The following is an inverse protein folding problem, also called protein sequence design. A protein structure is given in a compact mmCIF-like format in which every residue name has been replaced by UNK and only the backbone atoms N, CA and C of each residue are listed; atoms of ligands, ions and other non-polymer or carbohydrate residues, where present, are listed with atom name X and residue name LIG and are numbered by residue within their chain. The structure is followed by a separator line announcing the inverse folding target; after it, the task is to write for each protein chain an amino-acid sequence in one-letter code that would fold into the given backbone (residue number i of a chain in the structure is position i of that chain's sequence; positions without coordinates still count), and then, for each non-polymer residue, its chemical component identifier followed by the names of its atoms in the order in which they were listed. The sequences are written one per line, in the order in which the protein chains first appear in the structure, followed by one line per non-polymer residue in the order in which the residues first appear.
data_IF_336665073008
#
_entry.id   IF_336665073008
#
_cell.length_a   1.000
_cell.length_b   1.000
_cell.length_c   1.000
_cell.angle_alpha   90.00
_cell.angle_beta   90.00
_cell.angle_gamma   90.00
#
_symmetry.space_group_name_H-M   'P 1'
#
loop_
_entity.id
_entity.type
_entity.pdbx_description
1 polymer ?
#
# COMPACT_ATOMS: atom_id res chain seq x y z
N UNK A 1 -2.84 -9.26 42.17
CA UNK A 1 -2.48 -11.01 41.46
C UNK A 1 -2.98 -10.52 40.29
N UNK A 2 -3.53 -9.57 39.35
CA UNK A 2 -4.38 -9.61 37.90
C UNK A 2 -3.66 -9.26 36.78
N UNK A 3 -2.40 -8.90 37.31
CA UNK A 3 -1.95 -8.10 36.39
C UNK A 3 -0.40 -9.45 35.38
N UNK A 4 -0.39 -10.32 35.86
CA UNK A 4 0.71 -11.36 35.38
C UNK A 4 -0.07 -12.41 34.69
N UNK A 5 -1.52 -12.58 34.78
CA UNK A 5 -2.07 -13.63 33.69
C UNK A 5 -2.16 -12.76 32.27
N UNK A 6 -2.37 -11.49 32.30
CA UNK A 6 -2.55 -11.05 31.01
C UNK A 6 -1.31 -11.36 30.20
N UNK A 7 0.01 -11.05 30.27
CA UNK A 7 0.69 -11.05 29.52
C UNK A 7 1.53 -12.95 29.63
N UNK A 8 0.93 -13.72 29.76
CA UNK A 8 1.57 -15.00 29.71
C UNK A 8 0.59 -15.61 28.60
N UNK A 9 -0.99 -14.59 28.27
CA UNK A 9 -1.75 -15.24 26.84
C UNK A 9 -1.19 -14.25 25.85
N UNK A 10 -0.54 -13.29 25.91
CA UNK A 10 -0.23 -12.84 24.63
C UNK A 10 1.23 -13.88 23.93
N UNK A 11 2.07 -14.12 24.49
CA UNK A 11 3.23 -14.63 23.79
C UNK A 11 2.50 -16.16 23.47
N UNK A 12 1.62 -16.96 23.80
CA UNK A 12 1.23 -17.98 23.21
C UNK A 12 0.51 -17.98 21.84
N UNK A 13 0.55 -16.81 21.27
CA UNK A 13 -0.17 -16.61 20.59
C UNK A 13 0.91 -16.86 18.81
N UNK A 14 2.11 -16.24 19.33
CA UNK A 14 3.59 -15.68 18.34
C UNK A 14 4.44 -16.86 18.25
N UNK A 15 4.30 -17.87 19.12
CA UNK A 15 5.42 -19.70 19.25
C UNK A 15 5.13 -20.43 18.17
N UNK A 16 4.55 -20.29 17.23
CA UNK A 16 4.61 -21.00 15.76
C UNK A 16 3.66 -22.29 15.53
N UNK A 17 2.32 -21.90 16.82
CA UNK A 17 0.51 -22.22 16.64
C UNK A 17 -0.03 -21.69 15.62
N UNK A 18 -0.77 -22.77 14.71
CA UNK A 18 -2.03 -22.45 13.81
C UNK A 18 -2.83 -21.29 14.87
N UNK A 19 -2.50 -20.08 14.11
CA UNK A 19 -3.60 -19.23 14.45
C UNK A 19 -4.78 -19.70 13.99
N UNK A 20 -5.59 -19.84 14.61
CA UNK A 20 -7.48 -20.51 15.02
C UNK A 20 -8.01 -19.33 14.12
N UNK A 21 -8.34 -19.72 12.68
CA UNK A 21 -9.34 -18.98 11.98
C UNK A 21 -10.82 -18.65 12.97
N UNK A 22 -11.19 -17.54 12.92
CA UNK A 22 -11.92 -15.89 13.91
C UNK A 22 -11.42 -15.78 14.89
N UNK A 23 -9.94 -15.76 15.16
CA UNK A 23 -9.57 -14.84 16.41
C UNK A 23 -9.29 -13.38 15.66
N UNK A 24 -8.69 -12.38 16.50
CA UNK A 24 -8.15 -11.30 16.21
C UNK A 24 -6.41 -10.80 15.84
N UNK A 25 -6.36 -11.13 14.84
CA UNK A 25 -5.07 -10.85 14.51
C UNK A 25 -4.97 -10.06 16.06
N UNK A 26 -3.84 -10.51 16.85
CA UNK A 26 -2.78 -9.60 18.00
C UNK A 26 -2.46 -8.38 17.33
N UNK A 27 -2.77 -7.56 18.36
CA UNK A 27 -1.80 -5.74 18.19
C UNK A 27 -0.90 -5.90 17.89
N UNK A 28 -0.04 -5.05 17.43
CA UNK A 28 1.11 -4.69 16.64
C UNK A 28 1.77 -4.56 18.22
N UNK A 29 3.25 -5.36 18.22
CA UNK A 29 4.20 -4.99 19.55
C UNK A 29 5.58 -5.08 18.80
N UNK A 30 6.31 -3.95 19.75
CA UNK A 30 7.84 -3.86 19.43
C UNK A 30 8.45 -4.98 18.83
N UNK A 31 9.70 -4.92 17.96
CA UNK A 31 10.02 -5.77 16.77
C UNK A 31 9.90 -6.09 15.68
N UNK A 32 8.28 -5.99 15.84
CA UNK A 32 6.94 -6.81 14.72
C UNK A 32 7.32 -5.48 13.16
N UNK A 33 7.52 -5.99 12.50
CA UNK A 33 6.96 -5.19 10.80
C UNK A 33 5.69 -5.90 10.71
N UNK A 34 4.80 -4.81 10.64
CA UNK A 34 3.12 -5.11 9.80
C UNK A 34 3.00 -4.19 9.26
N UNK A 35 2.96 -5.30 7.67
CA UNK A 35 2.25 -4.55 6.51
C UNK A 35 0.78 -4.60 6.00
N UNK A 36 -0.12 -3.74 6.24
CA UNK A 36 -1.09 -4.10 5.72
C UNK A 36 -1.90 -3.60 4.59
N UNK A 37 -2.38 -4.20 3.45
CA UNK A 37 -2.96 -3.96 2.61
C UNK A 37 -4.11 -3.90 2.90
N UNK A 38 -5.17 -2.42 2.49
CA UNK A 38 -6.65 -2.67 2.71
C UNK A 38 -7.52 -2.73 1.84
N UNK A 39 -8.41 -3.60 1.95
CA UNK A 39 -9.51 -3.75 1.26
C UNK A 39 -10.76 -3.18 1.43
N UNK A 40 -11.13 -2.04 0.81
CA UNK A 40 -12.55 -1.54 0.73
C UNK A 40 -13.27 -1.89 -0.43
N UNK A 41 -12.45 -2.34 -1.46
CA UNK A 41 -13.24 -2.88 -3.26
C UNK A 41 -13.58 -1.18 -3.47
N UNK A 42 -12.58 -0.03 -3.34
CA UNK A 42 -12.91 1.05 -4.10
C UNK A 42 -11.40 2.09 -4.06
N UNK A 43 -10.80 1.76 -3.93
CA UNK A 43 -8.91 2.18 -4.02
C UNK A 43 -7.75 1.28 -3.54
N UNK A 44 -6.56 1.78 -3.39
CA UNK A 44 -5.53 1.20 -2.80
C UNK A 44 -5.48 2.25 -1.42
N UNK A 45 -4.82 1.55 -0.37
CA UNK A 45 -4.31 2.35 0.87
C UNK A 45 -3.60 0.75 1.91
N UNK A 46 -2.08 1.33 1.98
CA UNK A 46 -1.76 0.31 2.91
C UNK A 46 -1.55 1.14 4.33
N UNK A 47 -0.90 0.10 5.07
CA UNK A 47 -0.43 1.04 6.23
C UNK A 47 0.86 -0.16 6.97
N UNK A 48 1.83 0.58 7.06
CA UNK A 48 2.91 0.21 7.69
C UNK A 48 3.28 0.61 8.71
N UNK A 49 3.52 -0.42 9.65
CA UNK A 49 3.82 -0.29 11.28
C UNK A 49 5.52 -0.90 11.27
N UNK A 50 6.53 -0.07 11.35
CA UNK A 50 7.51 -0.04 11.51
C UNK A 50 8.15 -1.02 12.56
N UNK A 51 9.12 -1.48 12.91
CA UNK A 51 9.25 -2.24 14.28
C UNK A 51 10.07 -1.27 15.54
N UNK A 52 9.91 -0.23 15.61
CA UNK A 52 9.53 1.08 16.52
C UNK A 52 8.55 1.20 16.51
N UNK A 53 7.51 0.85 16.01
CA UNK A 53 5.90 1.75 15.83
C UNK A 53 5.72 2.87 14.96
N UNK A 54 7.12 3.09 14.61
CA UNK A 54 6.95 4.30 13.35
C UNK A 54 5.88 3.64 12.33
N UNK A 55 4.63 4.76 12.00
CA UNK A 55 3.97 4.24 10.89
C UNK A 55 3.66 5.09 9.45
N UNK A 56 3.72 4.35 8.57
CA UNK A 56 3.91 4.89 7.39
C UNK A 56 1.88 4.85 6.72
N UNK A 57 1.25 5.97 6.56
CA UNK A 57 -0.29 5.00 5.16
C UNK A 57 0.26 5.41 4.35
N UNK A 58 0.49 4.52 3.04
CA UNK A 58 0.40 4.80 1.62
C UNK A 58 -1.33 4.68 0.79
N UNK A 59 -1.31 5.55 0.30
CA UNK A 59 -2.61 6.11 -0.47
C UNK A 59 -3.82 6.11 0.53
N UNK A 60 -4.83 6.81 0.16
CA UNK A 60 -5.85 6.71 0.29
C UNK A 60 -7.57 7.34 -0.85
N UNK A 61 -7.23 5.97 -1.78
CA UNK A 61 -7.99 6.17 -2.92
C UNK A 61 -9.56 5.73 -2.81
N UNK A 62 -10.18 6.50 -3.29
CA UNK A 62 -11.85 6.27 -3.36
C UNK A 62 -12.74 6.63 -4.64
N UNK A 63 -12.57 5.58 -5.29
CA UNK A 63 -13.64 5.14 -6.87
C UNK A 63 -14.89 5.44 -6.43
N UNK A 64 -15.69 6.77 -7.35
CA UNK A 64 -17.17 6.88 -7.39
C UNK A 64 -17.95 5.84 -7.19
N UNK A 65 -18.83 6.08 -6.67
CA UNK A 65 -20.16 4.97 -6.10
C UNK A 65 -20.83 4.57 -7.64
N UNK A 66 -21.02 4.89 -8.22
CA UNK A 66 -21.70 5.10 -9.55
C UNK A 66 -20.88 5.18 -10.32
N UNK A 67 -19.91 5.00 -11.36
CA UNK A 67 -19.35 5.00 -12.84
C UNK A 67 -20.23 3.89 -13.15
N UNK A 68 -20.83 4.26 -14.72
CA UNK A 68 -21.44 3.43 -15.26
C UNK A 68 -20.35 2.53 -15.76
N UNK A 69 -19.41 3.22 -16.18
CA UNK A 69 -17.92 2.40 -16.61
C UNK A 69 -17.08 1.51 -15.85
N UNK A 70 -17.30 1.42 -14.47
CA UNK A 70 -16.37 0.22 -13.40
C UNK A 70 -17.30 -0.17 -13.21
N UNK A 71 -17.87 -1.19 -13.00
CA UNK A 71 -18.72 -2.83 -12.10
C UNK A 71 -17.61 -2.59 -10.87
N UNK A 72 -17.57 -1.79 -10.15
CA UNK A 72 -16.53 -2.42 -9.20
C UNK A 72 -16.96 -3.87 -8.22
N UNK A 73 -16.38 -3.66 -7.56
CA UNK A 73 -16.82 -5.00 -5.95
C UNK A 73 -17.50 -4.62 -5.39
N UNK A 74 -18.45 -5.34 -4.69
CA UNK A 74 -18.83 -4.99 -3.65
C UNK A 74 -18.55 -4.24 -2.25
N UNK A 75 -18.44 -2.75 -1.90
CA UNK A 75 -17.86 -1.98 -0.87
C UNK A 75 -17.71 -2.58 0.49
N UNK A 76 -16.56 -2.51 1.35
CA UNK A 76 -16.49 -2.94 2.05
C UNK A 76 -16.61 -2.10 3.12
N UNK A 77 -17.07 -1.98 4.54
CA UNK A 77 -17.16 -3.19 5.19
C UNK A 77 -19.18 -3.47 4.36
N UNK A 78 -19.30 -2.31 4.18
CA UNK A 78 -21.40 -2.60 3.46
C UNK A 78 -21.13 -0.90 2.79
N UNK A 79 -22.28 -0.88 1.98
CA UNK A 79 -22.45 0.14 0.93
C UNK A 79 -22.53 1.54 1.93
N UNK A 80 -23.02 1.86 2.71
CA UNK A 80 -22.81 2.97 3.75
C UNK A 80 -21.38 3.64 3.74
N UNK A 81 -20.70 2.82 4.45
CA UNK A 81 -19.28 3.08 4.68
C UNK A 81 -18.98 3.79 3.76
N UNK A 82 -18.38 4.94 4.06
CA UNK A 82 -17.98 5.70 2.74
C UNK A 82 -15.92 5.28 3.00
N UNK A 83 -15.46 4.66 1.89
CA UNK A 83 -14.36 4.29 1.76
C UNK A 83 -13.26 4.60 2.99
N UNK A 84 -13.01 5.94 2.58
CA UNK A 84 -11.81 7.15 3.81
C UNK A 84 -12.49 6.67 4.97
N UNK A 85 -13.64 6.16 5.58
CA UNK A 85 -14.18 6.26 7.18
C UNK A 85 -13.44 4.57 7.46
N UNK A 86 -13.69 3.53 6.36
CA UNK A 86 -13.21 2.43 6.07
C UNK A 86 -11.70 2.01 6.62
N UNK A 87 -11.42 2.92 5.36
CA UNK A 87 -9.53 3.53 6.37
C UNK A 87 -9.15 3.54 7.27
N UNK A 88 -9.81 5.04 8.00
CA UNK A 88 -9.82 5.63 9.31
C UNK A 88 -9.74 4.83 10.64
N UNK A 89 -10.85 3.81 9.93
CA UNK A 89 -11.42 3.18 11.26
C UNK A 89 -10.16 1.51 11.68
N UNK A 90 -9.90 0.80 10.44
CA UNK A 90 -8.82 -0.13 9.77
C UNK A 90 -7.43 0.78 10.97
N UNK A 91 -7.33 1.63 10.55
CA UNK A 91 -5.78 2.38 11.10
C UNK A 91 -5.85 2.64 12.03
N UNK A 92 -6.96 3.53 13.14
CA UNK A 92 -7.09 3.39 14.35
C UNK A 92 -7.47 2.12 15.41
N UNK A 93 -7.50 1.07 14.65
CA UNK A 93 -7.67 -0.61 15.20
C UNK A 93 -6.30 -1.14 15.33
N UNK A 94 -5.35 -0.44 14.60
CA UNK A 94 -4.04 -1.22 14.50
C UNK A 94 -2.82 -0.39 14.85
N UNK A 95 -3.20 1.08 14.19
CA UNK A 95 -2.08 1.87 14.81
C UNK A 95 -1.71 1.81 16.23
N UNK A 96 -0.42 1.50 16.41
CA UNK A 96 -0.15 1.63 17.89
C UNK A 96 -0.05 3.24 18.79
N UNK A 97 -0.59 4.71 17.60
CA UNK A 97 -0.61 5.64 18.04
C UNK A 97 -1.61 6.36 17.63
N UNK A 98 -2.36 7.74 17.79
CA UNK A 98 -3.17 8.47 17.65
C UNK A 98 -2.72 8.94 16.12
N UNK A 99 -1.57 9.38 15.92
CA UNK A 99 -1.34 9.74 14.51
C UNK A 99 -0.52 8.98 13.72
N UNK A 100 -0.63 8.66 12.80
CA UNK A 100 0.36 8.67 11.60
C UNK A 100 1.60 9.13 11.33
N UNK A 101 2.84 8.96 11.32
CA UNK A 101 3.78 9.34 11.12
C UNK A 101 3.64 10.08 9.38
N UNK A 102 4.12 9.36 8.95
CA UNK A 102 4.31 9.46 7.30
C UNK A 102 2.94 9.14 6.31
N UNK A 103 2.36 10.11 5.87
CA UNK A 103 1.13 9.50 4.74
C UNK A 103 2.29 10.30 3.02
N UNK A 104 2.62 8.25 2.70
CA UNK A 104 2.82 8.62 1.14
C UNK A 104 1.87 8.16 0.06
N UNK A 105 1.60 9.73 -0.59
CA UNK A 105 1.18 9.35 -2.10
C UNK A 105 1.83 9.43 -2.93
N UNK A 106 1.50 7.96 -3.71
CA UNK A 106 2.68 7.78 -4.56
C UNK A 106 2.07 8.10 -6.07
N UNK A 107 1.26 8.04 -6.52
CA UNK A 107 0.66 9.18 -7.16
C UNK A 107 -0.51 10.16 -7.90
N UNK A 108 -1.06 10.60 -8.28
CA UNK A 108 -2.22 11.40 -8.44
C UNK A 108 -3.69 10.80 -9.10
N UNK A 109 -3.52 9.72 -9.11
CA UNK A 109 -5.17 9.11 -10.09
C UNK A 109 -5.92 9.29 -8.83
N UNK A 110 -7.34 8.46 -9.20
CA UNK A 110 -7.68 8.77 -8.02
C UNK A 110 -8.54 7.36 -7.47
N UNK A 111 -8.19 6.14 -7.59
CA UNK A 111 -7.90 5.13 -7.19
C UNK A 111 -7.13 5.09 -5.84
N UNK A 112 -5.82 6.29 -6.16
CA UNK A 112 -5.02 6.31 -4.71
C UNK A 112 -5.27 7.81 -4.05
N UNK A 113 -5.70 8.79 -4.48
CA UNK A 113 -5.40 10.00 -3.88
C UNK A 113 -7.40 10.41 -3.97
N UNK A 114 -8.21 10.19 -4.48
CA UNK A 114 -9.97 10.55 -4.47
C UNK A 114 -10.27 10.48 -5.60
N UNK A 115 -11.40 10.40 -6.11
CA UNK A 115 -12.34 11.10 -7.21
C UNK A 115 -13.24 12.43 -6.50
N UNK A 116 -13.23 13.09 -7.67
CA UNK A 116 -14.26 14.25 -7.25
C UNK A 116 -15.35 13.71 -7.21
N UNK A 117 -16.28 14.04 -6.05
CA UNK A 117 -17.84 13.94 -6.36
C UNK A 117 -18.67 14.74 -5.41
N UNK A 118 -20.08 15.32 -5.94
CA UNK A 118 -20.73 16.26 -5.85
C UNK A 118 -21.32 16.59 -3.91
N UNK A 119 -21.20 15.09 -3.34
CA UNK A 119 -21.59 15.54 -2.44
C UNK A 119 -20.52 15.36 -1.14
N UNK A 120 -18.99 15.81 -1.43
CA UNK A 120 -18.36 16.16 -0.69
C UNK A 120 -18.29 17.57 -0.01
N UNK A 121 -18.03 17.74 1.27
CA UNK A 121 -17.79 18.65 2.65
C UNK A 121 -16.65 19.15 1.93
N UNK A 122 -16.98 20.84 2.76
CA UNK A 122 -16.07 21.88 2.49
C UNK A 122 -15.69 21.40 4.09
N UNK A 123 -14.14 21.69 4.13
CA UNK A 123 -13.46 21.54 5.61
C UNK A 123 -13.59 22.87 6.46
N UNK A 124 -14.20 22.51 7.84
CA UNK A 124 -14.63 23.45 8.87
C UNK A 124 -13.26 24.39 9.02
N UNK A 125 -12.05 23.96 9.02
CA UNK A 125 -11.27 24.60 9.15
C UNK A 125 -9.72 25.36 7.97
N UNK A 126 -10.08 24.98 6.72
CA UNK A 126 -9.79 25.47 5.45
C UNK A 126 -10.24 25.74 4.25
N UNK A 127 -10.08 26.41 3.32
CA UNK A 127 -11.11 26.46 2.24
C UNK A 127 -10.39 24.91 1.06
N UNK A 128 -10.84 23.78 1.70
CA UNK A 128 -10.60 22.91 0.48
C UNK A 128 -11.41 21.53 0.90
N UNK A 129 -11.82 20.84 0.17
CA UNK A 129 -13.32 19.78 0.18
C UNK A 129 -12.03 18.29 0.94
N UNK A 130 -13.35 17.56 1.61
CA UNK A 130 -12.72 16.61 2.36
C UNK A 130 -13.01 15.24 1.53
N UNK A 131 -11.55 15.25 0.57
CA UNK A 131 -11.94 13.97 -0.44
C UNK A 131 -10.77 12.85 -0.03
N UNK A 132 -10.76 12.14 0.17
CA UNK A 132 -9.61 10.91 0.09
C UNK A 132 -8.46 11.13 1.05
N UNK A 133 -7.45 11.60 1.18
CA UNK A 133 -6.63 11.97 1.69
C UNK A 133 -6.78 12.88 3.01
N UNK A 134 -7.48 14.23 2.30
CA UNK A 134 -8.10 15.22 3.45
C UNK A 134 -8.89 14.48 4.67
N UNK A 135 -10.01 13.61 4.22
CA UNK A 135 -10.81 13.44 4.56
C UNK A 135 -10.66 12.18 5.84
N UNK A 136 -9.58 11.43 4.86
CA UNK A 136 -8.39 10.56 6.22
C UNK A 136 -7.74 11.27 7.06
N UNK A 137 -6.94 12.57 6.71
CA UNK A 137 -6.24 13.34 7.56
C UNK A 137 -7.45 13.38 8.92
N UNK A 138 -8.93 14.27 8.83
CA UNK A 138 -9.19 14.41 9.81
C UNK A 138 -9.95 13.49 10.64
N UNK A 139 -9.64 11.98 10.46
CA UNK A 139 -9.86 10.79 11.22
C UNK A 139 -9.04 10.40 12.06
N UNK A 140 -7.64 10.52 10.83
CA UNK A 140 -6.16 9.81 11.81
C UNK A 140 -5.28 11.10 11.02
N UNK A 141 -4.56 11.53 12.04
CA UNK A 141 -4.03 12.81 11.56
C UNK A 141 -2.28 11.99 10.90
N UNK A 142 -1.73 13.24 9.81
CA UNK A 142 -0.76 12.70 9.49
C UNK A 142 0.84 13.75 10.07
N UNK A 143 1.47 13.27 10.26
CA UNK A 143 2.92 13.95 11.00
C UNK A 143 3.42 15.32 9.75
N UNK A 144 3.86 14.05 8.69
CA UNK A 144 4.40 14.14 7.65
C UNK A 144 3.83 13.74 6.53
N UNK A 145 3.44 14.46 5.32
CA UNK A 145 3.05 14.33 3.91
C UNK A 145 4.12 14.08 3.00
N UNK A 146 4.45 13.35 2.32
CA UNK A 146 5.69 12.87 1.06
C UNK A 146 4.83 12.66 -0.54
N UNK A 147 4.90 13.43 -1.13
CA UNK A 147 4.31 12.91 -2.67
C UNK A 147 5.73 13.11 -3.52
N UNK A 148 5.19 12.95 -4.87
CA UNK A 148 6.03 13.00 -5.77
C UNK A 148 6.50 14.12 -6.42
N UNK A 149 5.48 15.25 -5.89
CA UNK A 149 5.52 16.72 -6.40
C UNK A 149 5.67 17.81 -5.50
N UNK A 150 5.63 17.71 -4.30
CA UNK A 150 5.73 18.73 -3.47
C UNK A 150 6.38 19.78 -3.85
N UNK A 151 5.92 21.04 -3.46
CA UNK A 151 6.61 21.98 -3.97
C UNK A 151 7.40 22.32 -5.63
N UNK A 152 6.79 21.79 -6.83
CA UNK A 152 6.88 21.76 -8.18
C UNK A 152 6.03 20.65 -8.52
N UNK A 153 4.06 20.69 -8.47
CA UNK A 153 3.73 20.59 -8.90
C UNK A 153 3.45 20.14 -10.60
N UNK A 154 4.14 21.59 -11.25
CA UNK A 154 3.91 21.88 -12.54
C UNK A 154 5.39 21.15 -13.32
N UNK A 155 6.23 20.80 -12.46
CA UNK A 155 7.58 20.55 -12.75
C UNK A 155 7.00 19.35 -13.73
N UNK A 156 6.58 18.26 -13.95
CA UNK A 156 6.46 16.98 -14.86
C UNK A 156 4.71 17.36 -15.56
N UNK A 157 4.64 17.80 -16.86
CA UNK A 157 3.76 17.37 -17.60
C UNK A 157 3.21 15.75 -17.53
N UNK A 158 2.31 15.50 -16.92
CA UNK A 158 1.98 14.10 -17.05
C UNK A 158 0.35 14.14 -17.63
N UNK A 159 0.09 13.08 -18.83
CA UNK A 159 -1.27 13.03 -19.24
C UNK A 159 -2.29 11.90 -17.44
N UNK A 160 -3.45 12.66 -18.29
CA UNK A 160 -4.54 11.38 -17.07
C UNK A 160 -3.86 11.66 -15.27
N UNK A 161 -3.86 13.20 -15.06
CA UNK A 161 -3.83 13.54 -13.77
C UNK A 161 -5.65 14.09 -13.29
N UNK A 162 -5.64 13.74 -11.57
CA UNK A 162 -7.45 14.13 -11.64
C UNK A 162 -6.77 15.50 -10.53
N UNK A 163 -6.97 16.41 -11.98
CA UNK A 163 -6.11 17.94 -11.54
C UNK A 163 -7.32 18.54 -10.39
N UNK A 164 -8.59 18.17 -10.42
CA UNK A 164 -9.49 18.72 -9.53
C UNK A 164 -9.13 18.76 -8.10
N UNK A 165 -9.00 17.00 -7.87
CA UNK A 165 -8.57 16.47 -6.96
C UNK A 165 -7.25 17.39 -5.95
N UNK A 166 -6.31 17.37 -7.29
CA UNK A 166 -4.71 17.96 -6.87
C UNK A 166 -4.73 19.34 -6.23
N UNK A 167 -5.97 20.06 -6.71
CA UNK A 167 -6.19 21.15 -6.57
C UNK A 167 -6.53 21.43 -5.50
N UNK A 168 -7.42 20.34 -4.80
CA UNK A 168 -8.38 20.62 -3.53
C UNK A 168 -6.83 20.12 -2.27
N UNK A 169 -5.83 18.85 -2.82
CA UNK A 169 -5.24 19.00 -1.89
C UNK A 169 -4.10 19.61 -1.66
N UNK A 170 -3.68 20.25 -2.71
CA UNK A 170 -2.60 21.74 -2.51
C UNK A 170 -3.17 22.41 -1.66
N UNK A 171 -4.56 23.05 -1.87
CA UNK A 171 -4.72 23.89 -0.76
C UNK A 171 -4.64 23.26 0.81
N UNK A 172 -5.31 21.78 1.19
CA UNK A 172 -5.30 21.31 2.55
C UNK A 172 -3.53 21.25 3.15
N UNK A 173 -2.61 20.87 1.96
CA UNK A 173 -1.31 21.44 2.76
C UNK A 173 -1.03 22.49 2.83
N UNK A 174 -0.97 23.69 1.97
CA UNK A 174 -0.88 25.03 2.20
C UNK A 174 -1.36 25.46 3.13
N UNK A 175 -2.77 25.19 3.76
CA UNK A 175 -3.33 25.51 4.85
C UNK A 175 -2.40 24.82 6.31
N UNK A 176 -2.21 23.46 6.30
CA UNK A 176 -1.88 22.61 7.43
C UNK A 176 -0.53 22.36 7.61
N UNK A 177 0.31 23.04 7.07
CA UNK A 177 1.55 23.38 6.67
C UNK A 177 1.98 24.76 6.99
N UNK A 178 1.50 25.98 6.32
CA UNK A 178 1.21 26.92 6.74
C UNK A 178 1.25 27.02 8.50
N UNK A 179 -0.12 26.18 9.38
CA UNK A 179 -0.11 26.01 10.55
C UNK A 179 0.82 25.63 11.19
N UNK A 180 1.71 25.11 11.11
CA UNK A 180 2.74 24.16 11.51
C UNK A 180 1.99 22.95 12.17
N UNK A 181 1.33 22.01 11.83
CA UNK A 181 0.25 20.84 12.29
C UNK A 181 0.52 19.69 11.57
N UNK A 182 1.47 20.38 10.14
CA UNK A 182 1.64 19.07 8.93
C UNK A 182 2.91 19.95 8.43
N UNK A 183 3.98 18.43 8.16
CA UNK A 183 4.91 18.74 7.47
C UNK A 183 4.62 18.23 6.39
N UNK A 184 5.18 18.71 5.39
CA UNK A 184 5.16 18.06 3.60
C UNK A 184 6.47 18.38 3.23
N UNK A 185 6.80 17.44 1.99
CA UNK A 185 8.18 17.16 1.64
C UNK A 185 8.08 16.21 0.39
N UNK A 186 8.79 16.50 -0.65
CA UNK A 186 9.15 15.53 -2.00
C UNK A 186 9.35 14.44 -1.58
N UNK A 187 9.21 13.65 -2.37
CA UNK A 187 9.72 11.87 -2.67
C UNK A 187 11.37 12.50 -3.00
N UNK A 188 11.85 11.80 -2.45
CA UNK A 188 13.74 11.78 -2.87
C UNK A 188 14.20 10.88 -3.31
N UNK A 189 14.61 10.70 -4.26
CA UNK A 189 14.81 9.44 -5.09
C UNK A 189 16.16 9.25 -4.39
N UNK A 190 16.15 7.85 -4.24
CA UNK A 190 17.68 7.40 -3.45
C UNK A 190 17.81 7.32 -2.15
N UNK A 191 16.92 8.45 -1.19
CA UNK A 191 16.93 8.31 0.17
C UNK A 191 16.93 6.92 0.83
N UNK A 192 18.07 6.95 1.79
CA UNK A 192 17.83 6.32 2.44
C UNK A 192 17.07 6.16 4.28
N UNK A 193 16.83 7.46 4.39
CA UNK A 193 16.19 7.81 5.81
C UNK A 193 15.17 8.87 5.87
N UNK A 194 14.39 9.15 4.44
CA UNK A 194 13.42 10.00 4.29
C UNK A 194 11.80 9.41 5.26
N UNK A 195 11.49 8.10 5.33
CA UNK A 195 10.83 7.40 6.00
C UNK A 195 11.83 6.79 7.02
N UNK A 196 12.32 7.55 8.19
CA UNK A 196 13.32 7.05 9.59
C UNK A 196 12.15 6.91 10.57
N UNK A 197 12.98 6.10 11.06
CA UNK A 197 12.04 5.28 12.56
C UNK A 197 11.74 6.90 13.35
N UNK A 198 11.10 6.53 13.97
CA UNK A 198 10.71 8.01 15.03
C UNK A 198 10.95 8.06 16.38
N UNK A 199 10.92 6.43 16.76
CA UNK A 199 10.68 6.34 18.02
C UNK A 199 11.50 5.64 19.24
N UNK A 200 12.15 4.71 18.08
CA UNK A 200 13.41 3.93 18.55
C UNK A 200 14.27 3.29 17.56
N UNK A 201 14.93 4.53 16.87
CA UNK A 201 15.80 4.13 15.47
C UNK A 201 16.94 3.29 16.09
N UNK A 202 17.31 3.42 17.17
CA UNK A 202 18.63 3.53 17.89
C UNK A 202 18.88 1.78 17.87
N UNK A 203 17.58 1.06 18.17
CA UNK A 203 17.10 -0.74 18.45
C UNK A 203 17.40 -1.47 17.21
N UNK A 204 17.14 -0.80 16.01
CA UNK A 204 16.79 -1.25 14.68
C UNK A 204 18.20 -1.09 13.33
N UNK A 205 19.33 -1.04 14.06
CA UNK A 205 20.22 -0.87 12.82
C UNK A 205 19.88 -1.63 11.56
N UNK A 206 19.64 -2.48 11.80
CA UNK A 206 18.89 -3.34 10.26
C UNK A 206 18.14 -3.05 10.00
N UNK A 207 17.22 -2.32 9.63
CA UNK A 207 16.10 -1.51 9.27
C UNK A 207 16.19 -0.40 8.68
N UNK A 208 15.68 -0.15 7.25
CA UNK A 208 15.83 0.80 6.46
C UNK A 208 14.85 0.41 5.04
N UNK A 209 14.88 1.96 4.91
CA UNK A 209 13.49 2.15 4.12
C UNK A 209 14.32 3.08 2.97
N UNK A 210 14.49 2.51 1.09
CA UNK A 210 15.22 3.07 0.23
C UNK A 210 14.08 2.90 -0.90
N UNK A 211 13.89 4.72 -1.31
CA UNK A 211 13.44 5.34 -2.33
C UNK A 211 13.90 4.70 -3.83
N UNK A 212 13.25 3.84 -4.35
CA UNK A 212 13.97 3.37 -5.36
C UNK A 212 13.02 3.98 -6.84
N UNK A 213 12.26 4.89 -6.74
CA UNK A 213 11.84 5.54 -8.17
C UNK A 213 10.69 6.39 -7.85
N UNK A 214 10.74 7.42 -9.01
CA UNK A 214 9.30 8.24 -8.71
C UNK A 214 10.08 9.39 -10.45
N UNK A 215 8.81 9.73 -10.81
CA UNK A 215 8.64 10.37 -11.61
C UNK A 215 10.05 9.98 -12.81
N UNK A 216 9.23 8.48 -13.07
CA UNK A 216 9.99 7.75 -14.43
C UNK A 216 11.50 7.75 -14.61
N UNK A 217 12.11 8.27 -13.42
CA UNK A 217 13.69 7.95 -12.53
C UNK A 217 13.27 6.72 -11.79
N UNK A 218 14.99 6.00 -11.80
CA UNK A 218 14.70 4.89 -10.95
C UNK A 218 16.48 5.32 -10.27
N UNK A 219 16.54 5.27 -8.97
CA UNK A 219 17.66 4.92 -8.16
C UNK A 219 18.43 3.44 -8.35
N UNK A 220 19.66 3.69 -9.28
CA UNK A 220 20.53 2.30 -9.44
C UNK A 220 21.72 2.75 -9.33
N UNK A 221 22.68 1.76 -8.86
CA UNK A 221 24.04 2.03 -8.57
C UNK A 221 24.81 3.00 -8.13
N UNK A 222 24.32 3.98 -7.39
CA UNK A 222 24.37 5.08 -6.82
C UNK A 222 24.15 6.51 -7.27
N UNK A 223 23.03 6.08 -8.20
CA UNK A 223 22.85 7.77 -9.25
C UNK A 223 21.21 7.18 -9.83
N UNK A 224 20.64 8.91 -10.06
CA UNK A 224 19.12 8.80 -10.69
C UNK A 224 19.66 7.88 -12.39
N UNK A 225 18.40 7.06 -12.62
CA UNK A 225 18.53 7.05 -13.93
C UNK A 225 17.42 7.26 -14.49
N UNK A 226 17.05 8.28 -15.52
CA UNK A 226 16.16 9.06 -16.08
C UNK A 226 15.89 7.63 -17.29
N UNK A 227 14.48 7.14 -17.30
CA UNK A 227 14.58 6.00 -18.02
C UNK A 227 13.55 6.86 -19.49
N UNK A 228 13.02 7.97 -18.93
CA UNK A 228 11.98 8.38 -19.96
C UNK A 228 13.37 9.66 -20.64
N UNK A 229 14.41 9.81 -20.52
CA UNK A 229 15.15 10.49 -21.22
C UNK A 229 15.46 10.75 -22.49
N UNK A 230 15.03 12.03 -23.20
CA UNK A 230 14.67 12.14 -24.56
C UNK A 230 12.99 11.86 -24.98
N UNK A 231 12.58 11.32 -24.32
CA UNK A 231 11.43 10.97 -24.55
C UNK A 231 9.93 11.25 -23.29
N UNK A 232 10.46 12.40 -22.65
CA UNK A 232 10.08 12.78 -20.96
C UNK A 232 8.08 13.40 -21.41
N UNK A 233 7.51 13.47 -22.61
CA UNK A 233 6.62 13.94 -23.06
C UNK A 233 5.32 12.43 -23.01
N UNK A 234 6.11 11.37 -23.25
CA UNK A 234 5.36 9.89 -23.07
C UNK A 234 5.37 9.63 -21.39
N UNK A 235 5.70 10.27 -20.43
CA UNK A 235 5.35 9.83 -18.84
C UNK A 235 4.08 10.10 -18.64
N UNK A 236 3.40 9.09 -18.30
CA UNK A 236 2.01 9.03 -17.84
C UNK A 236 1.55 9.19 -16.14
N UNK A 237 0.92 9.27 -15.49
CA UNK A 237 0.99 9.24 -14.25
C UNK A 237 1.36 8.66 -13.65
N UNK A 238 1.14 6.98 -13.80
CA UNK A 238 1.03 5.87 -12.92
C UNK A 238 2.81 5.54 -13.01
N UNK A 239 3.73 6.17 -14.40
CA UNK A 239 5.08 6.09 -14.11
C UNK A 239 5.75 7.37 -13.53
N UNK A 240 4.90 8.01 -13.15
CA UNK A 240 5.25 8.96 -11.98
C UNK A 240 5.31 8.46 -10.31
N UNK A 241 5.07 7.12 -9.95
CA UNK A 241 4.64 6.53 -8.92
C UNK A 241 5.84 6.72 -7.99
N UNK A 242 5.66 7.05 -6.80
CA UNK A 242 6.79 6.81 -6.11
C UNK A 242 6.90 5.43 -5.57
N UNK A 243 8.01 4.71 -5.20
CA UNK A 243 8.25 3.35 -5.18
C UNK A 243 9.33 3.31 -4.35
N UNK A 244 9.28 2.42 -2.98
CA UNK A 244 10.44 2.10 -1.95
C UNK A 244 10.40 0.89 -1.56
N UNK A 245 11.21 0.21 -0.82
CA UNK A 245 11.54 -0.82 -0.97
C UNK A 245 11.93 -0.89 0.61
N UNK A 246 11.25 -1.59 1.60
CA UNK A 246 11.19 -1.66 3.10
C UNK A 246 12.81 -3.12 2.87
N UNK A 247 13.37 -2.83 3.93
CA UNK A 247 14.24 -3.78 4.09
C UNK A 247 14.61 -3.72 5.92
N UNK A 248 14.18 -5.38 6.36
CA UNK A 248 14.38 -5.15 7.79
C UNK A 248 15.13 -6.86 8.06
N UNK A 249 16.39 -6.75 8.56
CA UNK A 249 17.16 -8.21 8.51
C UNK A 249 17.09 -8.49 7.09
N UNK A 250 16.75 -9.86 7.05
CA UNK A 250 16.75 -10.09 5.68
C UNK A 250 15.23 -10.28 4.78
N UNK A 251 14.08 -9.88 5.32
CA UNK A 251 13.14 -9.20 4.65
C UNK A 251 13.17 -8.48 3.70
N UNK A 252 12.83 -8.55 2.81
CA UNK A 252 12.70 -7.55 1.70
C UNK A 252 11.23 -7.23 1.41
N UNK A 253 10.24 -5.85 1.23
CA UNK A 253 9.21 -6.04 0.41
C UNK A 253 9.16 -4.37 -0.31
N UNK A 254 8.57 -4.51 -1.44
CA UNK A 254 8.40 -3.77 -2.55
C UNK A 254 7.48 -2.88 -2.57
N UNK A 255 7.41 -1.93 -2.94
CA UNK A 255 6.03 -1.21 -3.05
C UNK A 255 6.11 -0.29 -4.17
N UNK A 256 5.64 0.29 -5.35
CA UNK A 256 5.63 0.90 -6.64
C UNK A 256 4.39 1.57 -7.11
N UNK A 257 3.92 1.54 -6.32
CA UNK A 257 2.24 2.47 -6.98
C UNK A 257 1.69 1.40 -8.25
N UNK A 258 1.79 2.49 -8.96
CA UNK A 258 0.87 1.75 -10.12
C UNK A 258 2.00 1.85 -11.68
N UNK A 259 3.20 1.64 -11.42
CA UNK A 259 4.17 1.54 -12.41
C UNK A 259 4.03 0.61 -13.30
N UNK A 260 4.41 0.60 -14.41
CA UNK A 260 4.36 -0.70 -15.47
C UNK A 260 5.55 -0.80 -16.34
N UNK A 261 5.55 -1.60 -17.05
CA UNK A 261 6.57 -2.05 -18.07
C UNK A 261 6.47 -0.99 -19.52
N UNK A 262 5.93 0.06 -19.54
CA UNK A 262 6.02 0.93 -20.43
C UNK A 262 7.64 1.49 -20.92
N UNK A 263 8.14 1.18 -21.67
CA UNK A 263 9.52 1.59 -21.54
C UNK A 263 11.02 1.29 -21.02
N UNK A 264 10.52 -0.42 -20.46
CA UNK A 264 10.81 -0.98 -19.64
C UNK A 264 10.72 -0.62 -18.19
N UNK A 265 10.11 0.71 -17.64
CA UNK A 265 10.13 1.07 -16.49
C UNK A 265 10.46 0.38 -15.36
N UNK A 266 9.33 -0.57 -15.17
CA UNK A 266 8.71 -1.46 -14.26
C UNK A 266 10.11 -2.47 -13.89
N UNK A 267 11.12 -2.84 -15.21
CA UNK A 267 12.22 -3.71 -15.18
C UNK A 267 12.88 -3.61 -14.73
N UNK A 268 13.12 -2.19 -14.81
CA UNK A 268 14.77 -1.47 -14.63
C UNK A 268 14.51 -1.05 -12.92
N UNK A 269 13.17 -0.56 -12.50
CA UNK A 269 12.88 -0.66 -10.88
C UNK A 269 12.93 -2.10 -10.67
N UNK A 270 12.51 -2.95 -10.88
CA UNK A 270 12.88 -4.52 -10.71
C UNK A 270 14.54 -4.50 -10.34
N UNK A 271 15.09 -4.26 -11.30
CA UNK A 271 16.56 -4.59 -11.10
C UNK A 271 17.27 -3.95 -9.77
N UNK A 272 16.66 -2.10 -9.72
CA UNK A 272 17.31 -1.85 -8.83
C UNK A 272 16.96 -1.95 -6.96
N UNK A 273 15.94 -2.84 -7.26
CA UNK A 273 14.95 -3.75 -6.35
C UNK A 273 15.74 -4.74 -5.68
N UNK A 274 16.32 -5.30 -6.32
CA UNK A 274 16.80 -6.67 -6.56
C UNK A 274 15.99 -7.79 -5.90
N UNK A 275 16.33 -8.84 -5.37
CA UNK A 275 15.38 -9.90 -4.82
C UNK A 275 14.60 -9.40 -4.03
N UNK A 276 12.93 -9.57 -3.34
CA UNK A 276 12.25 -9.47 -2.25
C UNK A 276 11.45 -10.72 -2.05
N UNK A 277 11.15 -10.88 -0.35
CA UNK A 277 10.31 -11.99 -0.03
C UNK A 277 8.82 -11.39 -0.65
N UNK A 278 8.40 -9.83 -0.50
CA UNK A 278 6.79 -9.89 -0.40
C UNK A 278 6.57 -8.78 -1.50
N UNK A 279 5.59 -8.24 -2.18
CA UNK A 279 5.36 -7.29 -2.92
C UNK A 279 3.91 -6.90 -2.60
N UNK A 280 3.40 -5.58 -3.29
CA UNK A 280 2.63 -5.09 -3.51
C UNK A 280 2.45 -5.15 -5.12
N UNK A 281 1.41 -5.88 -5.56
CA UNK A 281 1.71 -5.86 -7.03
C UNK A 281 1.44 -4.21 -7.64
N UNK A 282 2.00 -4.05 -8.40
CA UNK A 282 2.22 -3.10 -9.17
C UNK A 282 0.93 -2.68 -9.94
N UNK A 283 0.37 -1.56 -9.73
CA UNK A 283 -0.74 -1.59 -10.80
C UNK A 283 -1.84 -2.54 -11.22
N UNK A 284 -2.75 -2.78 -9.79
CA UNK A 284 -3.42 -4.14 -9.40
C UNK A 284 -3.28 -5.27 -10.07
N UNK A 285 -2.27 -5.34 -10.60
CA UNK A 285 -1.82 -6.67 -11.39
C UNK A 285 -2.08 -6.32 -12.71
N UNK A 286 -2.25 -5.44 -13.73
CA UNK A 286 -2.95 -4.62 -14.78
C UNK A 286 -1.93 -5.39 -15.87
N UNK A 287 -2.51 -5.36 -17.29
CA UNK A 287 -1.92 -6.52 -18.07
C UNK A 287 -0.56 -5.56 -18.49
N UNK A 288 -0.05 -4.25 -18.03
CA UNK A 288 1.23 -3.51 -18.72
C UNK A 288 1.96 -3.52 -16.98
N UNK A 289 1.68 -4.72 -15.76
CA UNK A 289 2.47 -4.44 -14.91
C UNK A 289 2.91 -5.58 -14.40
N UNK A 290 3.80 -6.06 -13.39
CA UNK A 290 4.10 -7.19 -12.89
C UNK A 290 4.66 -8.42 -14.37
N UNK A 291 5.36 -8.17 -14.94
CA UNK A 291 5.72 -8.36 -16.60
C UNK A 291 6.38 -9.88 -15.89
N UNK A 292 6.72 -10.92 -16.36
CA UNK A 292 7.29 -12.09 -16.17
C UNK A 292 8.76 -11.93 -15.91
N UNK A 293 9.62 -11.13 -16.79
CA UNK A 293 10.81 -10.48 -17.01
C UNK A 293 11.23 -9.99 -15.23
N UNK A 294 9.84 -8.77 -14.94
CA UNK A 294 10.30 -8.27 -13.51
C UNK A 294 10.75 -8.81 -12.37
N UNK A 295 8.75 -10.10 -12.55
CA UNK A 295 8.93 -11.09 -11.78
C UNK A 295 9.89 -12.01 -11.53
N UNK A 296 10.67 -12.42 -12.92
CA UNK A 296 12.28 -13.28 -12.36
C UNK A 296 13.00 -12.59 -11.48
N UNK A 297 13.35 -11.24 -11.58
CA UNK A 297 14.20 -10.34 -10.84
C UNK A 297 13.77 -10.63 -9.31
N UNK A 298 12.59 -9.51 -9.30
CA UNK A 298 11.72 -9.54 -7.77
C UNK A 298 11.69 -11.01 -7.16
N UNK A 299 11.44 -12.30 -7.75
CA UNK A 299 11.14 -13.51 -7.32
C UNK A 299 10.36 -13.52 -6.04
N UNK A 300 9.54 -12.82 -5.57
CA UNK A 300 8.95 -12.63 -4.16
C UNK A 300 8.26 -14.14 -3.86
N UNK A 301 7.84 -14.80 -2.62
CA UNK A 301 7.37 -15.80 -1.99
C UNK A 301 6.15 -15.33 -2.44
N UNK A 302 5.65 -14.42 -1.91
CA UNK A 302 4.52 -13.74 -1.81
C UNK A 302 3.86 -12.30 -2.53
N UNK A 303 2.49 -12.13 -3.04
CA UNK A 303 2.19 -10.87 -3.19
C UNK A 303 0.94 -10.53 -2.89
N UNK A 304 0.86 -9.38 -2.26
CA UNK A 304 -1.02 -8.34 -1.98
C UNK A 304 -1.25 -7.71 -3.53
N UNK A 305 -2.26 -8.22 -3.48
CA UNK A 305 -2.72 -7.37 -5.22
C UNK A 305 -4.04 -6.59 -4.42
N UNK A 306 -4.03 -5.50 -4.47
CA UNK A 306 -5.37 -4.62 -4.18
C UNK A 306 -6.19 -4.37 -5.49
N UNK A 307 -7.37 -5.43 -5.80
CA UNK A 307 -8.17 -5.22 -6.36
C UNK A 307 -9.83 -5.17 -5.86
N UNK A 308 -9.77 -4.32 -7.43
CA UNK A 308 -11.98 -3.35 -6.48
C UNK A 308 -12.78 -2.98 -7.98
N UNK A 309 -12.22 -3.64 -9.04
CA UNK A 309 -12.81 -4.01 -10.58
C UNK A 309 -13.36 -5.30 -10.89
N UNK A 310 -14.76 -4.95 -11.38
CA UNK A 310 -15.03 -6.23 -11.57
C UNK A 310 -14.57 -6.48 -13.61
N UNK A 311 -13.48 -6.35 -13.40
CA UNK A 311 -13.34 -5.99 -15.07
C UNK A 311 -12.21 -7.03 -15.03
N UNK A 312 -12.17 -7.37 -16.35
CA UNK A 312 -11.12 -8.77 -16.80
C UNK A 312 -9.59 -8.49 -16.44
N UNK A 313 -9.38 -7.30 -16.74
CA UNK A 313 -8.00 -6.45 -16.83
C UNK A 313 -7.05 -5.88 -15.44
N UNK A 314 -8.26 -6.28 -14.13
CA UNK A 314 -6.74 -6.07 -12.99
C UNK A 314 -8.22 -6.98 -11.65
N UNK A 315 -7.51 -8.11 -11.27
CA UNK A 315 -5.83 -8.46 -11.88
C UNK A 315 -6.05 -9.40 -12.93
N UNK A 316 -5.24 -8.92 -13.35
CA UNK A 316 -5.00 -9.83 -14.70
C UNK A 316 -4.74 -11.26 -14.74
N UNK A 317 -6.02 -12.09 -15.45
CA UNK A 317 -5.69 -13.54 -15.01
C UNK A 317 -4.84 -14.39 -15.89
N UNK A 318 -3.90 -13.52 -17.05
CA UNK A 318 -3.03 -14.50 -18.47
C UNK A 318 -1.93 -14.36 -17.14
N UNK A 319 -1.86 -13.21 -16.11
CA UNK A 319 -0.53 -13.32 -15.61
C UNK A 319 -0.38 -14.79 -14.08
N UNK A 320 -1.38 -15.04 -14.04
CA UNK A 320 -1.33 -16.25 -13.08
C UNK A 320 -0.25 -17.45 -12.90
N UNK A 321 -0.55 -18.05 -14.45
CA UNK A 321 0.46 -19.14 -14.93
C UNK A 321 1.58 -18.84 -14.57
N UNK A 322 3.02 -17.80 -14.40
CA UNK A 322 4.28 -17.44 -14.65
C UNK A 322 4.19 -17.03 -13.15
N UNK A 323 2.84 -16.35 -12.71
CA UNK A 323 3.19 -16.27 -11.42
C UNK A 323 3.67 -17.75 -10.34
N UNK A 324 2.30 -18.15 -10.79
CA UNK A 324 2.44 -19.19 -9.57
C UNK A 324 3.27 -20.29 -10.18
N UNK A 325 4.37 -20.38 -11.63
CA UNK A 325 5.36 -21.37 -12.03
C UNK A 325 6.66 -20.69 -10.92
N UNK A 326 7.02 -19.18 -10.99
CA UNK A 326 7.76 -18.65 -10.07
C UNK A 326 7.46 -18.96 -8.46
N UNK A 327 6.29 -19.81 -7.94
CA UNK A 327 6.39 -20.42 -6.67
C UNK A 327 5.81 -18.92 -5.95
N UNK A 328 5.56 -17.56 -6.14
CA UNK A 328 4.67 -16.65 -5.79
C UNK A 328 3.77 -16.70 -5.22
N UNK A 329 2.66 -16.84 -4.18
CA UNK A 329 1.77 -16.65 -3.93
C UNK A 329 0.95 -15.84 -3.72
N UNK A 330 -0.23 -15.67 -4.12
CA UNK A 330 -0.88 -14.58 -4.50
C UNK A 330 -2.09 -14.50 -3.41
N UNK A 331 -2.36 -13.19 -2.91
CA UNK A 331 -3.49 -12.70 -1.99
C UNK A 331 -4.18 -11.10 -2.73
N UNK A 332 -4.86 -11.92 -3.15
CA UNK A 332 -6.35 -10.46 -3.55
C UNK A 332 -7.39 -9.80 -2.86
N UNK A 333 -7.37 -8.53 -2.03
CA UNK A 333 -8.04 -7.83 -1.48
C UNK A 333 -9.76 -8.14 -1.81
N UNK A 334 -9.97 -8.27 -2.76
CA UNK A 334 -11.20 -8.60 -3.40
C UNK A 334 -10.91 -8.55 -5.10
N UNK A 335 -11.83 -9.70 -5.01
CA UNK A 335 -11.76 -10.13 -6.98
C UNK A 335 -13.41 -10.12 -6.69
N UNK A 336 -13.82 -9.49 -8.17
CA UNK A 336 -15.81 -9.70 -8.53
C UNK A 336 -15.93 -10.73 -8.43
N UNK A 337 -17.22 -10.91 -8.57
CA UNK A 337 -18.22 -12.15 -8.52
C UNK A 337 -18.15 -12.92 -10.03
N UNK A 338 -18.13 -11.71 -11.27
CA UNK A 338 -18.27 -12.02 -12.46
C UNK A 338 -17.01 -12.22 -12.77
N UNK A 339 -15.76 -11.95 -12.40
CA UNK A 339 -14.40 -12.43 -12.17
C UNK A 339 -14.64 -14.08 -11.90
N UNK A 340 -14.93 -14.69 -10.45
CA UNK A 340 -14.84 -15.79 -10.28
C UNK A 340 -15.70 -16.80 -10.84
N UNK A 341 -16.52 -16.51 -11.14
CA UNK A 341 -17.55 -17.42 -12.06
C UNK A 341 -17.05 -17.51 -13.49
N UNK A 342 -16.36 -16.70 -14.19
CA UNK A 342 -16.16 -16.82 -15.54
C UNK A 342 -14.66 -17.66 -15.54
N UNK A 343 -13.46 -17.54 -14.23
CA UNK A 343 -12.34 -18.08 -14.39
C UNK A 343 -12.40 -18.92 -12.99
N UNK A 344 -13.06 -19.72 -12.50
CA UNK A 344 -12.69 -20.60 -11.11
C UNK A 344 -12.07 -21.10 -11.16
N UNK A 345 -11.35 -21.72 -11.99
CA UNK A 345 -9.88 -22.31 -12.05
C UNK A 345 -8.77 -21.57 -12.30
N UNK A 346 -9.24 -20.30 -12.35
CA UNK A 346 -7.45 -19.30 -12.69
C UNK A 346 -7.42 -18.52 -10.55
N UNK A 347 -8.32 -18.50 -10.44
CA UNK A 347 -8.81 -17.62 -9.16
C UNK A 347 -8.90 -19.00 -8.04
N UNK A 348 -8.90 -19.89 -8.13
CA UNK A 348 -8.45 -21.42 -7.28
C UNK A 348 -6.95 -21.01 -7.07
N UNK A 349 -6.19 -20.47 -8.02
CA UNK A 349 -4.29 -20.31 -7.67
C UNK A 349 -4.26 -19.31 -6.71
N UNK A 350 -4.91 -18.61 -5.90
CA UNK A 350 -4.91 -17.60 -5.17
C UNK A 350 -5.36 -17.95 -4.03
N UNK A 351 -4.38 -17.56 -2.90
CA UNK A 351 -4.65 -18.13 -1.95
C UNK A 351 -5.61 -17.15 -0.94
N UNK A 352 -6.06 -15.97 -1.62
CA UNK A 352 -6.71 -15.49 -0.71
C UNK A 352 -7.78 -14.61 -2.33
N UNK A 353 -9.14 -13.96 -2.35
CA UNK A 353 -10.11 -13.63 -3.21
C UNK A 353 -10.46 -12.38 -2.37
N UNK A 354 -10.49 -12.05 -1.22
CA UNK A 354 -11.42 -11.22 -0.20
C UNK A 354 -10.76 -11.00 1.23
N UNK A 355 -10.46 -10.12 1.67
CA UNK A 355 -9.81 -9.79 2.60
C UNK A 355 -8.86 -8.88 2.96
N UNK A 356 -8.95 -7.93 3.95
CA UNK A 356 -7.62 -7.11 4.31
C UNK A 356 -6.23 -8.37 4.25
N UNK A 357 -4.78 -8.16 3.39
CA UNK A 357 -4.00 -8.98 3.63
C UNK A 357 -3.22 -8.30 4.56
N UNK A 358 -2.29 -9.10 5.30
CA UNK A 358 -1.29 -8.37 6.81
C UNK A 358 -0.17 -9.54 5.97
N UNK A 359 1.37 -8.83 5.87
CA UNK A 359 2.24 -9.11 6.34
C UNK A 359 3.25 -9.22 7.46
N UNK A 360 2.85 -9.79 8.52
CA UNK A 360 3.80 -9.26 9.97
C UNK A 360 4.97 -10.59 9.71
N UNK A 361 6.13 -9.55 10.05
CA UNK A 361 7.50 -9.75 9.88
C UNK A 361 7.53 -9.74 10.83
N UNK A 362 8.57 -10.85 11.74
CA UNK A 362 9.05 -11.65 13.03
C UNK A 362 10.41 -10.26 13.66
N UNK A 363 10.68 -10.44 14.97
CA UNK A 363 11.41 -10.07 15.18
C UNK A 363 12.84 -10.43 14.53
N UNK A 364 14.04 -9.19 14.33
CA UNK A 364 14.96 -9.37 13.05
C UNK A 364 14.91 -9.76 12.21
N UNK A 365 13.59 -9.68 11.30
CA UNK A 365 13.34 -9.91 9.91
C UNK A 365 13.76 -11.20 9.60
N UNK A 366 13.92 -12.21 10.12
CA UNK A 366 14.11 -13.64 9.53
C UNK A 366 12.92 -14.49 9.09
N UNK A 367 11.81 -14.35 9.42
CA UNK A 367 10.53 -15.13 9.51
C UNK A 367 9.21 -13.85 9.02
N UNK A 368 8.16 -14.66 8.40
CA UNK A 368 7.19 -13.70 8.28
C UNK A 368 5.87 -14.28 8.36
N UNK A 369 4.70 -14.12 8.22
CA UNK A 369 3.17 -14.91 8.15
C UNK A 369 2.37 -13.94 7.12
N UNK A 370 1.98 -14.53 6.46
CA UNK A 370 0.30 -13.86 5.66
C UNK A 370 -0.90 -13.81 6.51
N UNK A 371 -1.54 -12.82 6.76
CA UNK A 371 -2.77 -13.05 7.65
C UNK A 371 -3.88 -12.92 6.55
N UNK A 372 -5.12 -13.03 6.47
CA UNK A 372 -6.17 -12.90 5.55
C UNK A 372 -7.03 -12.46 6.57
N UNK A 373 -7.45 -11.33 6.39
CA UNK A 373 -8.82 -10.56 7.83
C UNK A 373 -10.01 -10.04 6.92
N UNK A 374 -10.96 -10.63 7.80
CA UNK A 374 -12.39 -10.50 7.30
C UNK A 374 -13.00 -9.05 6.92
N UNK A 375 -12.74 -8.43 6.22
CA UNK A 375 -13.11 -6.89 5.43
C UNK A 375 -14.53 -6.80 5.16
N UNK A 376 -15.20 -7.47 6.25
CA UNK A 376 -16.79 -7.09 6.32
C UNK A 376 -16.88 -6.64 8.18
N UNK A 377 -15.97 -7.63 8.37
CA UNK A 377 -15.81 -7.74 10.04
C UNK A 377 -15.43 -6.36 10.89
N UNK A 378 -16.06 -5.52 11.87
CA UNK A 378 -15.64 -4.78 12.52
C UNK A 378 -14.54 -4.51 13.39
N UNK A 379 -14.28 -6.31 13.70
CA UNK A 379 -13.02 -7.40 14.78
C UNK A 379 -11.91 -7.17 13.66
N UNK A 380 -11.98 -7.45 12.46
CA UNK A 380 -10.99 -8.13 11.48
C UNK A 380 -10.44 -8.95 11.73
N UNK A 381 -11.48 -9.95 12.72
CA UNK A 381 -10.84 -11.55 12.44
C UNK A 381 -10.25 -12.79 10.99
N UNK A 382 -9.58 -13.26 11.91
CA UNK A 382 -8.37 -13.68 10.79
C UNK A 382 -9.20 -15.15 9.80
N UNK A 383 -9.50 -14.65 8.63
CA UNK A 383 -10.38 -15.59 7.92
C UNK A 383 -9.23 -16.98 7.58
N UNK A 384 -7.18 -16.43 7.29
CA UNK A 384 -6.74 -17.48 6.74
C UNK A 384 -5.20 -16.84 7.41
N UNK A 385 -4.27 -17.84 7.91
CA UNK A 385 -2.87 -17.64 8.31
C UNK A 385 -1.95 -18.87 7.69
N UNK A 386 -1.19 -18.11 7.11
CA UNK A 386 -0.15 -18.79 5.60
C UNK A 386 1.13 -18.45 6.69
N UNK A 387 1.97 -19.38 6.49
CA UNK A 387 3.20 -19.36 7.07
C UNK A 387 4.13 -20.58 8.54
N UNK A 388 5.02 -20.42 8.96
CA UNK A 388 5.67 -19.08 8.70
C UNK A 388 6.39 -19.12 7.51
N UNK A 389 6.88 -18.18 6.63
CA UNK A 389 7.63 -17.97 5.72
C UNK A 389 9.22 -17.27 5.73
N UNK A 390 10.28 -18.12 5.78
CA UNK A 390 11.81 -17.52 6.02
C UNK A 390 12.06 -16.83 4.92
N UNK A 391 12.37 -15.56 5.63
CA UNK A 391 13.03 -14.39 4.81
C UNK A 391 14.36 -14.88 3.94
N UNK A 392 14.28 -14.46 2.76
CA UNK A 392 15.93 -15.06 2.21
C UNK A 392 17.20 -14.56 2.38
#
# INVERSE_FOLDING_TARGET
MSLLLAVVTLTAGYNGKKVRKNRTLPAWSEGYLDIHTISTGRGECLLLILPDGTSIVVDAGEFSREGKKHKNVAQRPNAQTRPTKAFGDYIRHFNPYDAVDYFNLSHFHMDHMCNMEPEYTKSAEGDYLLTGVMALYHQVPFREVIDRAYGAYDSLKVKAMSTKVLEEYKKFLNYHVAKGNLKASRFKLGAVNQFALKHNAAAYPNFRIENVCSNGCVWKDGKAKDVYAGIRDKIRENAASCGFVVRYGKFDFLTAGDIGDYYDFEYVVAQAAGKVDAVKAHHHLSPHSMIEKSMKVLAPQVMSVTSFSNREIQPDQSKFGYINKLGCKMYCTSVGEAMLENYPKIYKKCRSVSGHVVFRVEPNGEKFWVYVLDDFDSEYRIKMADGPFKAK
#
